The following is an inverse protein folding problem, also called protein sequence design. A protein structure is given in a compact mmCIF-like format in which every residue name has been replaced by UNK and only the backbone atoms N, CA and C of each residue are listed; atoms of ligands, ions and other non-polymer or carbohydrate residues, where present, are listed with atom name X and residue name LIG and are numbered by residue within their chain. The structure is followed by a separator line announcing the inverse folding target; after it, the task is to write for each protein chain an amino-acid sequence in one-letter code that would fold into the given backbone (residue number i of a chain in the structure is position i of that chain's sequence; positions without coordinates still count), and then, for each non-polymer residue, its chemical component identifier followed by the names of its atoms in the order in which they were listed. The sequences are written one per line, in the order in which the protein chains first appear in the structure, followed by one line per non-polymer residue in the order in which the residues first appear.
data_IF_050930181634
#
_entry.id   IF_050930181634
#
_cell.length_a   1.000
_cell.length_b   1.000
_cell.length_c   1.000
_cell.angle_alpha   90.00
_cell.angle_beta   90.00
_cell.angle_gamma   90.00
#
_symmetry.space_group_name_H-M   'P 1'
#
loop_
_entity.id
_entity.type
_entity.pdbx_description
1 polymer ?
#
# COMPACT_ATOMS: atom_id res chain seq x y z
N UNK A 1 1.09 -12.32 -5.90
CA UNK A 1 2.31 -12.14 -5.88
C UNK A 1 1.59 -10.23 -6.18
N UNK A 2 1.45 -9.19 -5.38
CA UNK A 2 0.99 -8.07 -5.38
C UNK A 2 2.30 -6.95 -5.75
N UNK A 3 2.25 -6.06 -5.81
CA UNK A 3 3.19 -5.20 -6.06
C UNK A 3 2.57 -3.70 -5.51
N UNK A 4 3.11 -2.48 -5.17
CA UNK A 4 2.91 -1.64 -4.29
C UNK A 4 2.34 -0.60 -5.75
N UNK A 5 1.40 -0.07 -5.69
CA UNK A 5 0.43 0.99 -6.75
C UNK A 5 0.31 2.03 -5.95
N UNK A 6 0.58 3.15 -6.90
CA UNK A 6 -0.37 4.82 -6.18
C UNK A 6 -1.23 5.30 -7.39
N UNK A 7 -2.48 5.16 -6.74
CA UNK A 7 -3.15 5.98 -7.64
C UNK A 7 -3.58 7.83 -7.21
N UNK A 8 -4.38 8.47 -7.82
CA UNK A 8 -4.64 9.93 -7.41
C UNK A 8 -6.36 9.51 -7.90
N UNK A 9 -7.15 9.60 -6.54
CA UNK A 9 -8.50 10.21 -6.75
C UNK A 9 -8.74 11.26 -6.35
N UNK A 10 -9.32 12.56 -7.27
CA UNK A 10 -9.52 13.63 -6.91
C UNK A 10 -8.27 14.39 -6.48
N UNK A 11 -7.15 14.17 -6.33
CA UNK A 11 -6.44 14.74 -5.69
C UNK A 11 -5.81 13.83 -4.61
N UNK A 12 -6.36 13.31 -3.98
CA UNK A 12 -6.11 12.10 -2.93
C UNK A 12 -5.19 11.13 -3.30
N UNK A 13 -3.42 11.07 -2.69
CA UNK A 13 -2.97 9.60 -2.76
C UNK A 13 -3.49 8.33 -2.54
N UNK A 14 -3.57 6.97 -3.35
CA UNK A 14 -4.39 6.33 -2.86
C UNK A 14 -3.37 5.05 -3.11
N UNK A 15 -2.91 4.17 -1.78
CA UNK A 15 -1.88 3.17 -2.08
C UNK A 15 -2.67 2.02 -2.65
N UNK A 16 -2.28 1.45 -3.40
CA UNK A 16 -3.15 0.23 -3.45
C UNK A 16 -2.11 -1.28 -4.53
N UNK A 17 -2.56 -2.13 -4.32
CA UNK A 17 -1.54 -3.21 -5.52
C UNK A 17 -2.39 -2.92 -7.09
N UNK A 18 -0.85 -3.74 -7.34
CA UNK A 18 -0.98 -3.87 -8.79
C UNK A 18 -0.74 -5.16 -9.52
N UNK A 19 -0.59 -5.74 -9.78
CA UNK A 19 -0.21 -7.78 -10.47
C UNK A 19 -0.34 -7.83 -11.71
N UNK A 20 0.54 -8.99 -12.75
CA UNK A 20 -0.08 -9.02 -13.77
C UNK A 20 -1.36 -10.09 -14.25
N UNK A 21 -2.51 -10.08 -15.28
CA UNK A 21 -3.13 -10.91 -15.38
C UNK A 21 -2.82 -12.72 -16.02
N UNK A 22 -3.40 -13.03 -16.02
CA UNK A 22 -2.83 -14.42 -16.81
C UNK A 22 -2.63 -14.08 -18.19
N UNK A 23 -2.87 -12.99 -19.05
CA UNK A 23 -2.84 -12.07 -20.48
C UNK A 23 -1.17 -11.04 -20.40
N UNK A 24 -0.52 -11.46 -19.10
CA UNK A 24 0.94 -10.55 -19.27
C UNK A 24 0.03 -9.03 -18.87
N UNK A 25 -1.32 -8.49 -18.56
CA UNK A 25 -1.86 -7.20 -18.75
C UNK A 25 -1.58 -6.77 -16.94
N UNK A 26 -1.19 -5.24 -16.85
CA UNK A 26 -1.28 -5.19 -15.60
C UNK A 26 -2.78 -4.86 -15.01
N UNK A 27 -3.24 -5.59 -14.04
CA UNK A 27 -4.02 -5.45 -13.33
C UNK A 27 -3.90 -4.52 -12.29
N UNK A 28 -4.72 -3.86 -11.51
CA UNK A 28 -4.84 -2.88 -10.45
C UNK A 28 -6.04 -2.92 -9.60
N UNK A 29 -5.70 -2.54 -8.11
CA UNK A 29 -7.06 -2.31 -7.29
C UNK A 29 -6.64 -1.47 -5.99
N UNK A 30 -7.66 -0.46 -6.01
CA UNK A 30 -7.64 0.38 -4.80
C UNK A 30 -8.59 0.80 -3.88
N UNK A 31 -8.48 0.94 -2.40
CA UNK A 31 -10.00 0.93 -1.88
C UNK A 31 -9.92 2.34 -1.46
N UNK A 32 -10.77 3.00 -1.80
CA UNK A 32 -11.05 3.99 -1.32
C UNK A 32 -13.05 4.55 -1.17
N UNK A 33 -13.55 5.31 -0.23
CA UNK A 33 -15.24 5.50 -0.39
C UNK A 33 -15.58 4.71 -0.68
N UNK A 34 -15.63 3.47 0.32
CA UNK A 34 -16.25 2.21 0.47
C UNK A 34 -16.46 1.67 -1.24
N UNK A 35 -15.69 1.63 -1.66
CA UNK A 35 -15.23 1.00 -3.23
C UNK A 35 -14.12 1.18 -3.66
N UNK A 36 -14.16 -0.42 -4.03
CA UNK A 36 -13.02 -0.99 -4.89
C UNK A 36 -12.91 -0.17 -6.30
N UNK A 37 -12.04 0.33 -6.59
CA UNK A 37 -11.45 0.83 -7.82
C UNK A 37 -10.94 0.44 -8.43
N UNK A 38 -11.20 -0.87 -9.56
CA UNK A 38 -10.28 -1.61 -10.18
C UNK A 38 -10.15 -1.95 -11.89
N UNK A 39 -11.50 -0.76 -12.31
CA UNK A 39 -11.81 -0.96 -13.64
C UNK A 39 -11.09 0.32 -14.92
N UNK A 40 -11.77 0.87 -15.78
CA UNK A 40 -10.98 1.48 -16.91
C UNK A 40 -10.49 3.10 -16.02
N UNK A 41 -11.53 3.22 -14.95
CA UNK A 41 -11.70 3.85 -13.97
C UNK A 41 -10.33 4.69 -13.72
N UNK A 42 -9.27 3.77 -12.90
CA UNK A 42 -8.11 3.88 -12.71
C UNK A 42 -7.48 5.41 -13.37
N UNK A 43 -7.17 4.64 -14.86
CA UNK A 43 -6.46 5.46 -15.69
C UNK A 43 -5.03 5.56 -15.63
N UNK A 44 -4.46 6.51 -15.07
CA UNK A 44 -3.05 6.38 -15.29
C UNK A 44 -2.90 5.69 -13.67
N UNK A 45 -1.80 5.71 -13.19
CA UNK A 45 -1.31 4.96 -12.14
C UNK A 45 0.57 4.96 -11.66
N UNK A 46 1.04 4.60 -10.49
CA UNK A 46 2.31 5.14 -10.11
C UNK A 46 2.13 3.42 -9.83
N UNK A 47 4.12 2.95 -9.99
CA UNK A 47 4.62 1.47 -9.16
C UNK A 47 5.96 2.11 -8.86
N UNK A 48 5.41 1.34 -7.56
CA UNK A 48 7.26 1.99 -7.14
C UNK A 48 8.00 0.90 -7.50
N UNK A 49 9.11 0.94 -7.77
CA UNK A 49 10.18 0.46 -8.64
C UNK A 49 11.63 0.50 -7.83
N UNK A 50 12.32 -0.80 -8.02
CA UNK A 50 13.52 -0.13 -7.21
C UNK A 50 14.52 -0.65 -8.36
N UNK A 51 15.50 0.43 -8.49
CA UNK A 51 16.66 0.01 -9.24
C UNK A 51 17.64 -1.13 -8.80
N UNK A 52 18.96 -1.31 -9.95
CA UNK A 52 19.47 -2.04 -9.56
C UNK A 52 20.23 -1.81 -8.22
N UNK A 53 20.67 -3.16 -7.76
CA UNK A 53 21.13 -2.72 -6.21
C UNK A 53 22.44 -2.29 -5.94
N UNK A 54 23.55 -2.04 -7.38
CA UNK A 54 24.50 -0.89 -7.25
C UNK A 54 24.40 0.08 -7.51
N UNK A 55 23.58 0.87 -7.33
CA UNK A 55 23.09 2.32 -7.79
C UNK A 55 21.88 2.58 -6.43
N UNK A 56 21.58 1.55 -5.76
CA UNK A 56 20.34 1.65 -4.35
C UNK A 56 20.53 2.53 -3.45
N UNK A 57 19.83 3.86 -3.13
CA UNK A 57 20.24 4.65 -2.02
C UNK A 57 19.86 4.37 -1.01
N UNK A 58 18.56 3.79 -1.17
CA UNK A 58 17.46 3.32 0.01
C UNK A 58 17.04 1.85 0.12
N UNK A 59 17.14 1.02 1.44
CA UNK A 59 16.89 -0.15 1.61
C UNK A 59 15.22 0.14 1.75
N UNK A 60 14.32 -0.82 1.85
CA UNK A 60 13.27 -1.43 1.65
C UNK A 60 12.59 -2.24 2.97
N UNK A 61 11.75 -2.20 4.00
CA UNK A 61 11.70 -3.10 4.83
C UNK A 61 9.82 -3.44 5.13
N UNK A 62 9.64 -4.27 5.09
CA UNK A 62 7.80 -4.84 5.80
C UNK A 62 8.03 -5.04 6.90
N UNK A 63 7.26 -3.94 7.97
CA UNK A 63 7.36 -4.20 9.57
C UNK A 63 6.31 -3.88 9.87
N UNK A 64 5.41 -4.81 10.99
CA UNK A 64 4.54 -3.99 12.00
C UNK A 64 4.85 -2.50 12.28
N UNK A 65 3.59 -1.59 11.95
CA UNK A 65 3.99 0.05 12.19
C UNK A 65 4.32 0.43 13.33
N UNK A 66 4.10 -0.05 14.75
CA UNK A 66 4.34 -0.01 15.83
C UNK A 66 5.84 -0.64 15.71
N UNK A 67 6.40 -1.45 15.50
CA UNK A 67 7.94 -1.66 15.47
C UNK A 67 8.66 -0.79 14.94
N UNK A 68 8.47 -0.67 13.19
CA UNK A 68 9.14 0.39 12.43
C UNK A 68 9.01 1.92 12.76
N UNK A 69 7.96 2.03 13.93
CA UNK A 69 7.88 3.84 13.73
C UNK A 69 9.31 4.17 15.31
N UNK A 70 9.72 2.62 15.95
CA UNK A 70 10.17 2.35 17.05
C UNK A 70 11.81 2.00 16.97
N UNK A 71 12.02 2.17 15.45
CA UNK A 71 13.28 1.11 14.85
C UNK A 71 14.46 1.94 14.15
N UNK A 72 14.12 3.49 13.58
CA UNK A 72 14.62 4.53 13.38
C UNK A 72 14.91 4.87 11.74
N UNK A 73 13.93 3.63 10.86
CA UNK A 73 12.86 3.62 9.74
C UNK A 73 12.46 4.57 9.68
N UNK A 74 11.99 4.93 8.44
CA UNK A 74 10.67 5.96 8.05
C UNK A 74 10.13 5.30 7.56
N UNK A 75 8.83 5.91 7.83
CA UNK A 75 7.32 5.19 6.57
C UNK A 75 7.81 5.31 5.33
N UNK A 76 7.84 4.81 4.11
CA UNK A 76 6.94 5.10 2.81
C UNK A 76 5.91 5.19 2.46
N UNK A 77 5.87 6.90 2.48
CA UNK A 77 4.82 7.55 2.38
C UNK A 77 4.43 8.55 1.19
N UNK A 78 3.22 9.29 1.22
CA UNK A 78 3.01 10.15 -0.05
C UNK A 78 1.76 10.83 0.47
N UNK A 79 1.99 12.68 0.71
CA UNK A 79 1.02 13.02 2.08
C UNK A 79 0.79 12.04 2.95
N UNK A 80 -0.20 11.76 3.36
CA UNK A 80 -0.63 11.00 4.60
C UNK A 80 -0.84 9.96 4.13
N UNK A 81 -0.78 9.27 3.05
CA UNK A 81 -0.77 7.94 2.64
C UNK A 81 -0.20 7.12 2.72
N UNK A 82 -0.03 5.65 3.48
CA UNK A 82 1.35 5.03 3.39
C UNK A 82 0.72 3.54 2.60
N UNK A 83 1.81 2.82 1.90
CA UNK A 83 1.09 1.60 1.72
C UNK A 83 1.48 0.32 3.37
N UNK A 84 0.39 -0.24 2.86
CA UNK A 84 -0.14 -1.13 3.88
C UNK A 84 -0.65 -2.49 3.37
N UNK A 85 -0.15 -3.53 4.11
CA UNK A 85 -1.14 -5.06 4.06
C UNK A 85 -1.92 -5.27 5.15
N UNK A 86 -3.26 -5.22 4.90
CA UNK A 86 -4.38 -5.66 5.48
C UNK A 86 -4.30 -7.05 5.49
N UNK A 87 -4.47 -7.98 6.64
CA UNK A 87 -4.76 -9.12 6.69
C UNK A 87 -6.32 -9.33 7.29
N UNK A 88 -7.06 -10.44 6.74
CA UNK A 88 -8.83 -10.79 7.23
C UNK A 88 -8.17 -12.00 7.59
N UNK A 89 -9.88 -12.25 8.36
CA UNK A 89 -9.68 -13.75 9.48
C UNK A 89 -9.02 -14.85 9.51
N UNK A 90 -9.03 -14.89 7.33
CA UNK A 90 -9.19 -16.05 6.47
C UNK A 90 -7.47 -15.89 6.43
N UNK A 91 -6.81 -15.08 6.58
CA UNK A 91 -5.48 -15.27 6.59
C UNK A 91 -4.81 -14.41 5.20
N UNK A 92 -6.26 -13.52 4.37
CA UNK A 92 -6.09 -13.44 2.97
C UNK A 92 -5.05 -11.98 3.30
N UNK A 93 -3.79 -11.79 2.70
CA UNK A 93 -2.91 -10.79 2.82
C UNK A 93 -3.44 -9.52 1.48
N UNK A 94 -3.78 -8.40 1.64
CA UNK A 94 -4.15 -7.29 0.77
C UNK A 94 -3.33 -6.29 0.83
N UNK A 95 -2.67 -5.81 -0.21
CA UNK A 95 -2.06 -4.69 -0.43
C UNK A 95 -2.48 -3.71 -0.50
N UNK A 96 -2.34 -2.27 0.44
CA UNK A 96 -3.72 -1.22 0.65
C UNK A 96 -3.31 0.03 1.02
N UNK A 97 -3.60 0.93 1.43
CA UNK A 97 -3.58 2.52 1.98
C UNK A 97 -3.56 2.02 2.81
N UNK A 98 -2.55 2.78 4.02
CA UNK A 98 -2.55 3.38 5.65
C UNK A 98 -2.99 5.29 5.08
N UNK A 99 -4.31 5.42 6.01
CA UNK A 99 -4.30 6.90 5.95
C UNK A 99 -3.59 7.20 7.58
N UNK A 100 -1.96 7.99 7.72
CA UNK A 100 -1.35 8.11 8.99
C UNK A 100 -2.16 8.87 10.05
N UNK A 101 -3.15 9.74 9.19
CA UNK A 101 -3.53 10.90 10.45
C UNK A 101 -5.08 10.31 11.27
N UNK A 102 -5.86 9.45 10.56
CA UNK A 102 -7.36 8.93 11.34
C UNK A 102 -6.83 7.25 11.25
N UNK A 103 -5.33 6.76 11.33
CA UNK A 103 -5.05 5.34 11.52
C UNK A 103 -6.55 4.81 10.75
N UNK A 104 -6.38 4.95 9.68
CA UNK A 104 -7.29 4.04 8.48
C UNK A 104 -6.31 3.00 7.80
N UNK A 105 -6.59 2.36 7.97
CA UNK A 105 -6.21 1.46 6.71
C UNK A 105 -7.52 0.58 5.72
N UNK A 106 -7.01 0.52 4.78
CA UNK A 106 -7.97 0.47 3.50
C UNK A 106 -7.18 -0.36 2.11
N UNK A 107 -8.36 -1.26 1.50
CA UNK A 107 -7.64 -2.26 0.15
C UNK A 107 -9.12 -2.48 -0.47
N UNK A 108 -8.61 -2.45 -2.01
CA UNK A 108 -10.17 -2.69 -2.70
C UNK A 108 -10.08 -4.20 -2.86
N UNK A 109 -10.78 -4.99 -2.43
CA UNK A 109 -10.99 -6.38 -2.83
C UNK A 109 -12.92 -7.00 -2.57
N UNK A 110 -12.97 -7.71 -3.85
CA UNK A 110 -13.96 -8.49 -3.98
C UNK A 110 -15.49 -7.57 -4.10
N UNK A 111 -15.41 -6.34 -4.92
CA UNK A 111 -16.10 -4.97 -5.47
C UNK A 111 -16.50 -4.06 -4.41
N UNK A 112 -15.43 -4.31 -3.13
CA UNK A 112 -15.70 -3.51 -1.78
C UNK A 112 -13.94 -2.76 -1.58
N UNK A 113 -14.33 -1.78 -0.47
CA UNK A 113 -13.29 -1.34 0.39
C UNK A 113 -13.33 -2.43 1.41
N UNK A 114 -12.72 -3.09 1.91
CA UNK A 114 -11.78 -3.09 3.15
C UNK A 114 -11.18 -2.64 3.75
N UNK A 115 -11.72 -2.24 5.01
CA UNK A 115 -11.28 -1.38 5.35
C UNK A 115 -10.50 -1.47 7.72
N UNK A 116 -9.86 -1.57 7.87
CA UNK A 116 -9.51 -1.46 9.17
C UNK A 116 -8.97 -0.05 10.14
N UNK A 117 -9.33 -0.27 10.77
CA UNK A 117 -9.35 1.18 12.05
C UNK A 117 -8.59 0.94 13.48
N UNK A 118 -8.74 1.80 14.00
CA UNK A 118 -8.07 1.56 15.71
C UNK A 118 -6.91 0.77 16.07
N UNK A 119 -6.80 0.38 17.21
CA UNK A 119 -5.84 -0.59 17.58
C UNK A 119 -4.86 -1.57 17.17
N UNK A 120 -5.72 -2.29 16.07
CA UNK A 120 -5.27 -3.43 15.20
C UNK A 120 -4.46 -2.38 13.89
N UNK A 121 -4.52 -1.73 13.76
CA UNK A 121 -3.66 -0.59 12.65
C UNK A 121 -2.16 -0.90 13.04
N UNK A 122 -1.93 -0.81 14.18
CA UNK A 122 -0.54 -0.98 14.82
C UNK A 122 0.25 -1.79 14.95
N UNK A 123 -0.63 -3.08 14.14
CA UNK A 123 0.17 -4.20 14.24
C UNK A 123 0.26 -4.50 12.64
N UNK A 124 -0.16 -3.66 11.55
CA UNK A 124 -0.57 -4.03 10.21
C UNK A 124 1.23 -4.02 9.42
N UNK A 125 1.90 -4.73 8.45
CA UNK A 125 2.86 -4.67 7.60
C UNK A 125 2.80 -2.96 7.33
N UNK A 126 3.28 -2.34 7.36
CA UNK A 126 3.66 -1.36 6.49
C UNK A 126 4.93 -1.05 5.59
N UNK A 127 4.87 -0.40 4.61
CA UNK A 127 6.62 -0.28 3.76
C UNK A 127 7.05 0.67 4.55
N UNK A 128 8.83 0.95 5.38
CA UNK A 128 9.28 1.33 5.48
C UNK A 128 10.38 1.30 4.82
N UNK A 129 11.18 2.30 4.91
CA UNK A 129 12.49 2.74 4.32
C UNK A 129 13.78 3.59 5.00
N UNK A 130 15.01 3.34 4.65
CA UNK A 130 16.24 3.64 5.42
C UNK A 130 17.17 3.87 3.70
N UNK A 131 17.61 5.15 4.65
CA UNK A 131 18.91 5.20 3.40
C UNK A 131 20.32 4.18 3.86
N UNK A 132 20.49 4.14 2.80
CA UNK A 132 21.92 3.37 2.69
C UNK A 132 23.23 4.06 2.97
N UNK A 133 24.29 4.19 3.97
CA UNK A 133 25.46 4.83 3.70
C UNK A 133 26.75 4.38 2.88
#
# INVERSE_FOLDING_TARGET
MQYVALWYKHGDPVFGRAYPSAAGKTMAHFGKNNQENAGPEVGSMQLLTVPEASCMGLEYKWMPLAEGKSSGWTVVHIGNAAPCILKDEKGIEVLGNLDLTIEKASAGFGGKEKIMSGAPVAGLKVLFKRRLN
#
